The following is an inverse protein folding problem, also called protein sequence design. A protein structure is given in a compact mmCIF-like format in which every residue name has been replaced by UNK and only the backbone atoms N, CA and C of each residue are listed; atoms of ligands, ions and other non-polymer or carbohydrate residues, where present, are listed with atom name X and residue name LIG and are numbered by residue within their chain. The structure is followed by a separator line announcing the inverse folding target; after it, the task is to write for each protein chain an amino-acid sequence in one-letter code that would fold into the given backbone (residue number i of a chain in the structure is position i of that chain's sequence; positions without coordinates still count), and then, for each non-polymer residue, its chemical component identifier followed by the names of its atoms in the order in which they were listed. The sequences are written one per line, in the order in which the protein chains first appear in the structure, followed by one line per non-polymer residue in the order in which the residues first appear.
data_IF_412894871854
#
_entry.id   IF_412894871854
#
_cell.length_a   1.000
_cell.length_b   1.000
_cell.length_c   1.000
_cell.angle_alpha   90.00
_cell.angle_beta   90.00
_cell.angle_gamma   90.00
#
_symmetry.space_group_name_H-M   'P 1'
#
loop_
_entity.id
_entity.type
_entity.pdbx_description
1 polymer ?
#
# COMPACT_ATOMS: atom_id res chain seq x y z
N UNK A 1 -13.73 -8.55 -5.60
CA UNK A 1 -12.05 -8.82 -6.19
C UNK A 1 -12.00 -10.55 -6.30
N UNK A 2 -11.94 -11.13 -7.29
CA UNK A 2 -11.18 -12.56 -7.53
C UNK A 2 -9.81 -12.61 -7.61
N UNK A 3 -8.98 -13.55 -7.38
CA UNK A 3 -7.70 -14.37 -7.79
C UNK A 3 -7.68 -15.37 -7.53
N UNK A 4 -6.94 -16.09 -8.32
CA UNK A 4 -5.79 -17.53 -7.53
C UNK A 4 -4.41 -17.05 -7.15
N UNK A 5 -4.27 -17.83 -5.76
CA UNK A 5 -3.57 -17.60 -5.15
C UNK A 5 -2.68 -18.70 -4.66
N UNK A 6 -1.35 -19.09 -4.24
CA UNK A 6 -0.77 -20.25 -3.90
C UNK A 6 0.13 -19.67 -3.09
N UNK A 7 0.47 -20.26 -1.91
CA UNK A 7 1.30 -20.11 -1.60
C UNK A 7 2.02 -21.51 -0.17
N UNK A 8 3.42 -21.59 0.35
CA UNK A 8 3.84 -22.45 0.84
C UNK A 8 4.62 -22.53 1.75
N UNK A 9 4.59 -23.43 2.78
CA UNK A 9 4.82 -23.29 4.20
C UNK A 9 5.33 -24.91 4.68
N UNK A 10 6.40 -25.16 5.19
CA UNK A 10 6.35 -26.71 5.74
C UNK A 10 6.06 -26.81 6.84
N UNK A 11 5.51 -28.13 7.22
CA UNK A 11 4.66 -27.95 8.27
C UNK A 11 4.43 -28.11 9.27
N UNK A 12 5.94 -28.51 9.73
CA UNK A 12 6.31 -27.49 11.17
C UNK A 12 6.69 -25.81 10.68
N UNK A 13 6.92 -25.53 12.10
CA UNK A 13 7.33 -23.96 11.94
C UNK A 13 9.10 -24.16 12.30
N UNK A 14 9.69 -22.90 11.08
CA UNK A 14 10.75 -22.81 11.59
C UNK A 14 10.65 -21.28 12.49
N UNK A 15 11.24 -22.04 13.66
CA UNK A 15 11.72 -20.87 15.18
C UNK A 15 12.84 -20.25 15.02
N UNK A 16 13.40 -20.25 13.84
CA UNK A 16 14.86 -19.20 13.11
C UNK A 16 14.20 -18.30 12.27
N UNK A 17 12.95 -18.22 12.05
CA UNK A 17 12.78 -17.56 11.01
C UNK A 17 12.06 -17.06 11.69
N UNK A 18 10.70 -17.94 12.02
CA UNK A 18 9.71 -16.83 12.42
C UNK A 18 9.43 -15.51 13.05
N UNK A 19 10.74 -15.52 14.00
CA UNK A 19 10.92 -14.61 15.50
C UNK A 19 11.49 -13.99 15.05
N UNK A 20 12.58 -13.97 13.73
CA UNK A 20 13.74 -12.49 13.41
C UNK A 20 13.22 -11.43 13.28
N UNK A 21 13.84 -10.49 13.34
CA UNK A 21 13.31 -9.22 12.98
C UNK A 21 13.29 -9.04 11.05
N UNK A 22 12.63 -7.75 10.95
CA UNK A 22 12.00 -7.73 9.36
C UNK A 22 12.92 -7.53 8.49
N UNK A 23 13.74 -6.61 9.47
CA UNK A 23 15.14 -5.96 8.69
C UNK A 23 16.45 -7.09 8.87
N UNK A 24 16.20 -8.43 9.42
CA UNK A 24 16.94 -9.80 9.32
C UNK A 24 16.85 -10.48 7.84
N UNK A 25 18.06 -11.01 7.60
CA UNK A 25 18.01 -12.59 6.60
C UNK A 25 17.51 -13.52 7.23
N UNK A 26 16.31 -14.47 6.17
CA UNK A 26 15.99 -13.90 5.00
C UNK A 26 14.82 -13.17 5.55
N UNK A 27 14.90 -11.85 4.90
CA UNK A 27 14.30 -10.48 4.71
C UNK A 27 12.01 -10.77 4.83
N UNK A 28 11.94 -11.28 3.46
CA UNK A 28 10.36 -11.21 3.19
C UNK A 28 9.63 -13.13 3.05
N UNK A 29 10.53 -13.71 4.05
CA UNK A 29 10.19 -15.06 4.15
C UNK A 29 8.82 -15.90 4.80
N UNK A 30 7.77 -16.35 4.48
CA UNK A 30 6.71 -15.90 4.57
C UNK A 30 6.08 -16.95 5.66
N UNK A 31 7.29 -17.43 6.32
CA UNK A 31 6.74 -17.68 8.09
C UNK A 31 7.09 -17.13 9.37
N UNK A 32 7.26 -15.86 8.77
CA UNK A 32 6.80 -14.76 9.71
C UNK A 32 5.52 -14.40 9.21
N UNK A 33 4.51 -14.84 8.49
CA UNK A 33 3.61 -14.79 8.01
C UNK A 33 2.32 -15.77 8.87
N UNK A 34 2.76 -17.16 9.00
CA UNK A 34 2.57 -17.88 9.63
C UNK A 34 1.38 -18.04 10.87
N UNK A 35 0.34 -18.62 10.92
CA UNK A 35 -0.79 -18.00 11.69
C UNK A 35 -0.74 -19.54 13.14
N UNK A 36 -0.08 -19.32 13.86
CA UNK A 36 0.30 -20.16 15.10
C UNK A 36 1.03 -21.29 14.33
N UNK A 37 1.17 -22.79 14.98
CA UNK A 37 1.99 -23.84 14.59
C UNK A 37 1.23 -25.04 13.27
N UNK A 38 0.14 -23.62 12.76
CA UNK A 38 -0.67 -24.20 11.22
C UNK A 38 -0.08 -23.58 9.83
N UNK A 39 -0.33 -24.51 9.28
CA UNK A 39 0.16 -24.27 7.54
C UNK A 39 -0.64 -23.37 7.20
N UNK A 40 -1.22 -22.58 7.48
CA UNK A 40 -2.02 -21.07 7.27
C UNK A 40 -1.29 -19.85 7.32
N UNK A 41 -1.41 -18.98 6.36
CA UNK A 41 -1.27 -17.92 6.34
C UNK A 41 -2.47 -16.58 5.93
N UNK A 42 -2.26 -15.30 6.29
CA UNK A 42 -3.23 -14.52 6.06
C UNK A 42 -2.86 -13.87 4.80
N UNK A 43 -4.03 -14.15 4.15
CA UNK A 43 -4.53 -13.54 2.85
C UNK A 43 -5.20 -11.97 3.03
N UNK A 44 -4.83 -10.63 3.10
CA UNK A 44 -5.43 -9.40 3.10
C UNK A 44 -5.86 -8.90 1.70
N UNK A 45 -7.19 -8.35 1.97
CA UNK A 45 -7.54 -7.51 1.05
C UNK A 45 -7.23 -6.04 1.14
N UNK A 46 -6.16 -5.23 0.70
CA UNK A 46 -5.83 -4.13 1.04
C UNK A 46 -6.20 -3.14 0.29
N UNK A 47 -6.78 -1.89 0.81
CA UNK A 47 -7.18 -0.60 -0.19
C UNK A 47 -6.66 -0.07 0.65
N UNK A 48 -6.01 1.17 -0.31
CA UNK A 48 -5.24 2.39 0.08
C UNK A 48 -4.40 2.52 1.09
N UNK A 49 -3.81 0.97 1.56
CA UNK A 49 -2.96 1.38 2.44
C UNK A 49 -3.25 0.17 3.76
N UNK A 50 -4.57 0.05 3.72
CA UNK A 50 -5.52 -0.48 4.75
C UNK A 50 -5.63 -1.75 4.59
N UNK A 51 -5.36 -2.29 5.15
CA UNK A 51 -6.06 -4.34 5.06
C UNK A 51 -7.93 -3.86 5.72
N UNK A 52 -8.32 -4.58 4.45
CA UNK A 52 -10.10 -4.09 4.97
C UNK A 52 -10.67 -5.28 5.09
N UNK A 53 -10.21 -6.52 4.17
CA UNK A 53 -10.49 -7.99 4.92
C UNK A 53 -9.51 -8.97 4.65
N UNK A 54 -9.58 -10.16 5.43
CA UNK A 54 -7.86 -11.47 5.58
C UNK A 54 -9.21 -12.56 5.45
N UNK A 55 -8.72 -13.02 4.54
CA UNK A 55 -8.91 -14.79 4.18
C UNK A 55 -7.47 -15.65 4.78
N UNK A 56 -8.08 -16.58 5.58
CA UNK A 56 -6.83 -17.58 5.60
C UNK A 56 -6.39 -19.00 4.56
N UNK A 57 -5.48 -18.98 4.16
CA UNK A 57 -5.03 -19.97 3.13
C UNK A 57 -4.31 -21.01 3.49
N UNK A 58 -4.07 -21.88 3.14
CA UNK A 58 -3.25 -23.24 3.37
C UNK A 58 -2.28 -22.76 2.31
N UNK A 59 -1.39 -22.66 3.03
CA UNK A 59 0.04 -22.68 2.37
C UNK A 59 0.41 -23.92 1.78
N UNK A 60 0.27 -25.11 1.20
CA UNK A 60 0.56 -26.03 0.99
C UNK A 60 1.10 -26.03 -0.68
N UNK A 61 1.06 -25.09 -1.61
CA UNK A 61 1.89 -25.20 -2.47
C UNK A 61 0.81 -25.12 -3.62
N UNK A 62 -0.53 -25.67 -3.38
CA UNK A 62 -2.03 -25.76 -4.13
C UNK A 62 -2.23 -24.63 -4.29
N UNK A 63 -2.90 -24.42 -5.94
CA UNK A 63 -3.78 -23.05 -6.35
C UNK A 63 -5.01 -22.98 -5.83
N UNK A 64 -5.17 -21.90 -4.99
CA UNK A 64 -6.88 -21.87 -4.01
C UNK A 64 -7.70 -20.41 -4.96
N UNK A 65 -8.52 -20.55 -5.12
CA UNK A 65 -10.00 -19.41 -5.54
C UNK A 65 -10.04 -18.70 -4.58
N UNK A 66 -10.10 -17.00 -4.46
CA UNK A 66 -10.42 -16.60 -3.34
C UNK A 66 -11.15 -15.27 -3.90
N UNK A 67 -12.30 -15.10 -3.13
CA UNK A 67 -13.13 -14.08 -3.53
C UNK A 67 -13.13 -12.95 -2.33
N UNK A 68 -13.31 -11.90 -2.35
CA UNK A 68 -13.49 -10.44 -1.32
C UNK A 68 -14.77 -9.53 -2.12
N UNK A 69 -15.66 -9.06 -1.29
CA UNK A 69 -16.75 -9.03 -1.45
C UNK A 69 -16.68 -6.87 -0.95
N UNK A 70 -15.96 -5.97 -2.10
CA UNK A 70 -16.09 -4.90 -1.65
C UNK A 70 -16.82 -3.52 -2.05
N UNK A 71 -17.31 -3.15 -1.40
CA UNK A 71 -18.42 -1.90 -1.65
C UNK A 71 -17.66 -0.80 -1.52
N UNK A 72 -17.09 -0.19 -2.86
CA UNK A 72 -16.50 1.04 -2.99
C UNK A 72 -17.34 2.37 -3.60
N UNK A 73 -17.15 3.54 -2.40
CA UNK A 73 -17.99 4.63 -2.65
C UNK A 73 -17.03 5.31 -3.89
N UNK A 74 -15.40 4.69 -3.51
CA UNK A 74 -14.44 6.21 -4.09
C UNK A 74 -13.99 5.64 -4.95
N UNK A 75 -12.92 6.23 -5.94
CA UNK A 75 -11.87 5.26 -6.31
C UNK A 75 -10.59 5.55 -5.74
N UNK A 76 -10.28 3.83 -6.11
CA UNK A 76 -8.98 3.44 -5.34
C UNK A 76 -7.87 2.80 -5.74
N UNK A 77 -6.82 2.22 -5.41
CA UNK A 77 -6.13 0.77 -5.35
C UNK A 77 -6.52 -0.09 -4.48
N UNK A 78 -6.42 -1.18 -5.49
CA UNK A 78 -6.40 -2.32 -4.30
C UNK A 78 -5.45 -3.20 -4.68
N UNK A 79 -5.13 -4.05 -3.40
CA UNK A 79 -3.63 -5.16 -3.58
C UNK A 79 -4.27 -6.24 -2.71
N UNK A 80 -3.56 -7.73 -3.29
CA UNK A 80 -3.96 -8.54 -1.89
C UNK A 80 -2.11 -8.73 -1.28
N UNK A 81 -2.40 -9.26 0.11
CA UNK A 81 -0.98 -9.38 0.52
C UNK A 81 -0.90 -10.20 1.59
N UNK A 82 0.17 -11.10 1.69
CA UNK A 82 0.90 -11.87 2.95
C UNK A 82 1.43 -11.01 3.54
N UNK A 83 1.20 -10.69 4.94
CA UNK A 83 2.41 -9.50 5.45
C UNK A 83 2.88 -10.78 6.37
N UNK A 84 4.24 -10.20 7.09
CA UNK A 84 5.12 -9.44 5.96
C UNK A 84 5.78 -9.98 5.19
N UNK A 85 5.56 -11.11 4.22
CA UNK A 85 6.06 -11.62 3.36
C UNK A 85 5.90 -11.00 1.70
N UNK A 86 4.50 -10.91 1.01
CA UNK A 86 4.65 -10.64 -0.04
C UNK A 86 3.04 -10.35 -0.99
N UNK A 87 3.09 -9.65 -1.53
CA UNK A 87 1.71 -8.63 -2.38
C UNK A 87 1.96 -8.73 -3.79
N UNK A 88 0.49 -8.46 -4.56
CA UNK A 88 0.31 -8.11 -5.54
C UNK A 88 0.63 -6.94 -5.92
N UNK A 89 0.89 -6.52 -7.55
CA UNK A 89 1.12 -4.61 -7.77
C UNK A 89 -0.60 -4.81 -7.97
N UNK A 90 -0.46 -3.66 -7.33
CA UNK A 90 -2.32 -2.68 -7.22
C UNK A 90 -2.74 -2.68 -8.52
N UNK A 91 -4.10 -3.08 -8.56
CA UNK A 91 -5.34 -2.88 -9.31
C UNK A 91 -5.88 -1.24 -9.25
N UNK A 92 -6.37 -0.74 -10.44
CA UNK A 92 -6.98 0.72 -9.65
C UNK A 92 -8.44 0.48 -10.25
N UNK A 93 -9.25 0.69 -9.24
CA UNK A 93 -11.14 0.27 -9.06
C UNK A 93 -11.17 1.98 -9.21
N UNK A 94 -11.77 2.59 -10.73
CA UNK A 94 -11.93 3.81 -10.68
C UNK A 94 -13.87 4.15 -10.49
N UNK A 95 -14.20 4.86 -9.73
CA UNK A 95 -15.93 5.12 -9.60
C UNK A 95 -16.20 6.32 -10.38
N UNK A 96 -16.81 6.57 -10.53
CA UNK A 96 -17.29 7.78 -11.26
C UNK A 96 -16.64 8.82 -12.39
N UNK A 97 -15.87 7.89 -12.76
CA UNK A 97 -14.42 8.62 -13.46
C UNK A 97 -13.62 9.72 -12.63
N UNK A 98 -13.73 9.81 -11.56
CA UNK A 98 -12.52 10.76 -10.37
C UNK A 98 -11.54 9.71 -10.10
N UNK A 99 -9.96 11.07 -9.57
CA UNK A 99 -9.23 10.02 -9.81
C UNK A 99 -9.33 9.33 -8.29
N UNK A 100 -8.33 8.76 -7.97
CA UNK A 100 -8.06 8.52 -6.37
C UNK A 100 -7.38 9.45 -5.63
N UNK A 101 -8.47 9.97 -4.55
CA UNK A 101 -8.21 10.45 -3.49
C UNK A 101 -9.08 10.25 -2.31
N UNK A 102 -8.10 9.33 -1.83
CA UNK A 102 -8.57 8.06 -0.87
C UNK A 102 -8.30 8.63 0.57
N UNK A 103 -7.60 9.17 0.70
CA UNK A 103 -6.77 9.13 2.26
C UNK A 103 -5.78 10.56 2.16
N UNK A 104 -6.33 11.36 3.34
CA UNK A 104 -5.78 12.97 3.63
C UNK A 104 -4.44 12.86 3.53
N UNK A 105 -3.79 11.50 4.56
CA UNK A 105 -2.71 11.66 5.34
C UNK A 105 -1.67 11.26 4.91
N UNK A 106 -2.16 9.89 3.48
CA UNK A 106 -1.16 9.51 2.62
C UNK A 106 -0.60 10.98 1.42
N UNK A 107 -1.33 11.87 1.16
CA UNK A 107 -1.19 13.07 0.39
C UNK A 107 -0.45 13.94 0.89
N UNK A 108 -0.95 13.71 2.40
CA UNK A 108 0.01 15.03 3.12
C UNK A 108 1.37 14.36 3.69
N UNK A 109 1.70 13.43 3.78
CA UNK A 109 3.17 12.42 3.57
C UNK A 109 3.90 12.78 2.88
N UNK A 110 2.92 12.49 1.01
CA UNK A 110 3.30 12.87 -0.22
C UNK A 110 4.17 13.76 -0.21
N UNK A 111 3.48 15.17 0.20
CA UNK A 111 4.19 16.20 0.33
C UNK A 111 5.33 16.91 0.92
N UNK A 112 4.97 16.24 2.34
CA UNK A 112 6.38 16.48 3.02
C UNK A 112 7.38 15.64 2.11
N UNK A 113 6.93 14.64 1.86
CA UNK A 113 8.36 13.51 1.43
C UNK A 113 9.09 14.03 0.11
N UNK A 114 8.18 14.97 -0.56
CA UNK A 114 9.38 16.00 -1.76
C UNK A 114 10.53 16.48 -0.63
N UNK A 115 9.69 17.33 -0.12
CA UNK A 115 10.61 17.88 0.61
C UNK A 115 11.97 17.58 1.23
N UNK A 116 11.40 16.16 2.29
CA UNK A 116 12.83 15.34 2.96
C UNK A 116 13.43 14.84 1.23
N UNK A 117 12.78 14.49 0.42
CA UNK A 117 14.19 14.22 -1.01
C UNK A 117 14.58 15.34 -1.72
N UNK A 118 13.98 16.29 -1.57
CA UNK A 118 14.70 17.50 -1.77
C UNK A 118 16.12 18.53 -0.98
N UNK A 119 15.85 17.78 -0.07
CA UNK A 119 16.92 18.35 1.24
C UNK A 119 17.87 17.37 1.34
N UNK A 120 17.74 16.03 1.46
CA UNK A 120 18.48 14.82 1.06
C UNK A 120 19.15 15.40 -0.65
N UNK A 121 18.84 15.33 -1.53
CA UNK A 121 19.05 15.22 -2.67
C UNK A 121 20.01 16.08 -3.45
N UNK A 122 19.30 17.69 -2.70
CA UNK A 122 19.82 18.89 -3.75
C UNK A 122 21.28 19.23 -3.56
N UNK A 123 22.26 18.54 -2.64
CA UNK A 123 23.40 18.79 -1.87
C UNK A 123 23.96 17.82 -3.28
N UNK A 124 24.03 16.71 -3.73
CA UNK A 124 23.77 16.42 -5.10
C UNK A 124 23.93 17.23 -6.23
N UNK A 125 23.18 17.72 -6.56
CA UNK A 125 22.86 18.38 -7.93
C UNK A 125 24.32 19.16 -7.98
N UNK A 126 24.54 19.44 -9.89
CA UNK A 126 25.70 20.27 -10.16
C UNK A 126 25.02 21.95 -10.02
N UNK A 127 25.73 22.72 -9.33
CA UNK A 127 25.29 24.01 -9.58
C UNK A 127 24.55 24.55 -10.58
N UNK A 128 25.11 24.05 -12.16
CA UNK A 128 24.23 24.42 -13.36
C UNK A 128 22.36 23.84 -13.33
N UNK A 129 22.49 22.93 -12.32
CA UNK A 129 21.22 21.75 -12.47
C UNK A 129 20.47 22.24 -11.40
N UNK A 130 20.60 23.17 -10.24
CA UNK A 130 19.90 23.11 -9.10
C UNK A 130 18.56 23.67 -9.56
N UNK A 131 18.93 25.20 -10.38
CA UNK A 131 17.28 25.74 -10.83
C UNK A 131 16.18 24.57 -11.93
N UNK A 132 16.88 23.86 -12.11
CA UNK A 132 15.56 22.91 -13.88
C UNK A 132 15.32 21.57 -12.31
N UNK A 133 16.56 20.76 -11.20
CA UNK A 133 15.96 19.91 -10.01
C UNK A 133 14.67 20.85 -9.42
N UNK A 134 15.06 21.77 -9.21
CA UNK A 134 13.94 23.15 -8.28
C UNK A 134 12.57 22.80 -8.85
N UNK A 135 12.46 22.99 -10.22
CA UNK A 135 11.73 23.37 -10.84
C UNK A 135 10.75 21.84 -10.98
N UNK A 136 11.62 20.77 -11.25
CA UNK A 136 10.97 19.52 -11.30
C UNK A 136 10.42 18.83 -10.00
N UNK A 137 10.83 19.40 -8.89
CA UNK A 137 10.15 18.93 -7.21
C UNK A 137 9.44 19.85 -7.31
N UNK A 138 8.96 21.38 -7.58
CA UNK A 138 7.69 22.18 -7.57
C UNK A 138 6.32 21.84 -8.63
N UNK A 139 7.14 20.99 -9.62
CA UNK A 139 6.01 20.33 -10.16
C UNK A 139 5.16 19.35 -9.43
N UNK A 140 6.47 18.30 -8.51
CA UNK A 140 5.77 17.14 -7.47
C UNK A 140 4.82 18.14 -5.97
N UNK A 141 5.10 18.63 -5.45
CA UNK A 141 4.87 19.56 -4.74
C UNK A 141 3.65 20.43 -5.43
N UNK A 142 3.49 21.08 -6.00
CA UNK A 142 2.35 21.17 -6.65
C UNK A 142 1.00 20.30 -6.62
N UNK A 143 1.36 19.06 -7.83
CA UNK A 143 0.49 18.10 -7.81
C UNK A 143 -0.54 17.57 -6.23
N UNK A 144 0.65 17.15 -5.27
CA UNK A 144 0.14 16.78 -4.08
C UNK A 144 -0.57 17.64 -3.86
N UNK A 145 -0.19 19.12 -3.42
CA UNK A 145 -0.78 20.00 -2.71
C UNK A 145 -2.27 20.00 -3.32
N UNK A 146 -2.52 19.91 -5.13
CA UNK A 146 -3.66 20.03 -5.50
C UNK A 146 -4.87 18.69 -5.00
N UNK A 147 -4.13 17.36 -4.90
CA UNK A 147 -4.40 16.35 -4.63
C UNK A 147 -5.06 16.26 -2.83
N UNK A 148 -4.57 16.90 -2.08
CA UNK A 148 -4.83 17.17 -1.12
C UNK A 148 -6.25 17.91 -0.52
N UNK A 149 -5.57 19.33 -1.21
CA UNK A 149 -7.12 20.44 -1.18
C UNK A 149 -7.94 19.87 -2.21
N UNK A 150 -8.18 18.91 -2.77
CA UNK A 150 -9.28 18.15 -3.47
C UNK A 150 -10.25 17.51 -2.86
N UNK A 151 -9.18 16.55 -1.69
CA UNK A 151 -9.63 16.17 -1.03
C UNK A 151 -10.52 16.83 0.27
N UNK A 152 -9.81 17.56 0.61
CA UNK A 152 -10.49 19.05 1.81
C UNK A 152 -11.62 19.13 1.49
N UNK A 153 -11.74 19.74 0.23
CA UNK A 153 -12.97 20.28 -0.31
C UNK A 153 -14.02 19.73 -0.08
N UNK A 154 -13.86 18.51 -0.61
CA UNK A 154 -14.99 16.81 -0.80
C UNK A 154 -15.29 16.77 0.62
N UNK A 155 -14.07 16.73 1.51
CA UNK A 155 -15.10 16.11 2.74
C UNK A 155 -15.54 17.34 3.57
N UNK A 156 -15.42 19.25 2.98
CA UNK A 156 -15.84 20.13 3.74
C UNK A 156 -17.63 19.89 3.07
N UNK A 157 -17.50 19.79 1.93
CA UNK A 157 -18.76 19.72 1.38
C UNK A 157 -19.80 18.50 1.80
N UNK A 158 -19.40 17.19 2.23
CA UNK A 158 -19.78 16.44 2.71
C UNK A 158 -20.57 16.70 4.09
N UNK A 159 -19.96 17.14 4.88
CA UNK A 159 -19.93 17.88 6.15
C UNK A 159 -21.01 18.67 6.13
N UNK A 160 -21.24 20.18 5.24
CA UNK A 160 -22.14 20.70 5.09
C UNK A 160 -23.29 20.02 4.69
N UNK A 161 -23.42 18.77 4.07
CA UNK A 161 -24.63 18.49 3.37
C UNK A 161 -25.58 17.08 4.88
N UNK A 162 -24.51 17.55 5.59
CA UNK A 162 -25.17 16.97 6.73
C UNK A 162 -25.50 16.88 8.16
N UNK A 163 -25.94 18.49 7.57
CA UNK A 163 -25.99 19.36 8.57
C UNK A 163 -27.35 19.70 8.42
#
# INVERSE_FOLDING_TARGET
VTARVAAFLEEKPDEKIRHKDLDEKPYWHIERARIDDTRKVPLDLVVNGKAVQTQEILADGEINDVTFELPLEKSSWIALRVFPSSHSNPIFAIVDSKPIRADEKSAEWCLEAVDVCWDKKSKGYRAEEIDEAQAAYDVARKAYKEILDEIRGVEADKQAKSE
#
